data_IF_646697977206
#
_entry.id   IF_646697977206
#
_cell.length_a   1.000
_cell.length_b   1.000
_cell.length_c   1.000
_cell.angle_alpha   90.00
_cell.angle_beta   90.00
_cell.angle_gamma   90.00
#
_symmetry.space_group_name_H-M   'P 1'
#
loop_
_entity.id
_entity.type
_entity.pdbx_description
1 polymer ?
#
# COMPACT_ATOMS: atom_id res chain seq x y z
N UNK A 1 -28.65 -14.10 3.50
CA UNK A 1 -27.96 -12.55 3.23
C UNK A 1 -26.91 -12.57 2.55
N UNK A 2 -26.67 -12.57 1.44
CA UNK A 2 -24.81 -11.91 0.98
C UNK A 2 -24.41 -11.05 1.82
N UNK A 3 -23.50 -11.62 2.53
CA UNK A 3 -22.23 -11.35 3.06
C UNK A 3 -21.60 -10.24 1.26
N UNK A 4 -21.91 -8.75 2.08
CA UNK A 4 -21.11 -7.86 1.33
C UNK A 4 -19.75 -8.04 1.74
N UNK A 5 -18.54 -7.69 1.15
CA UNK A 5 -17.10 -7.76 1.68
C UNK A 5 -17.16 -6.84 1.37
N UNK A 6 -16.69 -5.77 2.03
CA UNK A 6 -16.53 -4.21 2.09
C UNK A 6 -14.64 -4.49 2.02
N UNK A 7 -13.62 -4.43 0.74
CA UNK A 7 -12.65 -4.25 0.62
C UNK A 7 -12.22 -2.72 0.84
N UNK A 8 -11.22 -2.43 2.01
CA UNK A 8 -11.35 -1.15 2.31
C UNK A 8 -9.38 -1.05 2.13
N UNK A 9 -8.91 0.45 1.82
CA UNK A 9 -8.29 0.83 1.33
C UNK A 9 -7.16 1.83 2.69
N UNK A 10 -5.90 2.41 3.21
CA UNK A 10 -5.84 3.11 3.65
C UNK A 10 -5.43 4.54 2.69
N UNK A 11 -5.89 5.38 3.00
CA UNK A 11 -5.66 6.58 2.34
C UNK A 11 -5.26 7.91 3.37
N UNK A 12 -4.80 8.81 2.91
CA UNK A 12 -4.62 10.22 3.50
C UNK A 12 -5.94 10.99 3.84
N UNK A 13 -6.18 11.91 4.71
CA UNK A 13 -7.05 11.81 5.15
C UNK A 13 -7.04 13.28 3.84
N UNK A 14 -7.09 13.89 2.88
CA UNK A 14 -6.78 13.99 1.78
C UNK A 14 -7.64 13.38 0.49
N UNK A 15 -7.29 12.20 0.79
CA UNK A 15 -8.29 11.03 0.07
C UNK A 15 -7.31 10.80 -1.11
N UNK A 16 -5.97 10.49 -0.86
CA UNK A 16 -5.06 9.78 -1.87
C UNK A 16 -4.30 8.76 -1.08
N UNK A 17 -3.84 7.43 -1.82
CA UNK A 17 -3.29 6.79 -1.24
C UNK A 17 -1.53 7.72 -0.91
N UNK A 18 -1.23 7.35 0.33
CA UNK A 18 -0.22 7.74 0.71
C UNK A 18 1.20 7.37 -0.27
N UNK A 19 1.74 7.90 -0.66
CA UNK A 19 2.25 8.52 -2.22
C UNK A 19 3.95 8.61 -1.27
N UNK A 20 3.83 10.02 -0.67
CA UNK A 20 4.78 10.54 -0.11
C UNK A 20 4.80 10.61 1.33
N UNK A 21 5.39 9.97 2.06
CA UNK A 21 6.11 10.32 4.04
C UNK A 21 7.37 10.49 3.64
N UNK A 22 7.02 12.05 3.27
CA UNK A 22 8.47 12.85 3.88
C UNK A 22 8.95 12.68 5.09
N UNK A 23 10.17 11.35 5.31
CA UNK A 23 11.19 11.85 6.49
C UNK A 23 12.24 11.00 6.57
N UNK A 24 13.17 11.96 7.08
CA UNK A 24 14.85 11.59 7.04
C UNK A 24 14.97 11.07 7.39
N UNK A 25 14.39 9.41 7.35
CA UNK A 25 15.42 8.14 8.27
C UNK A 25 16.56 7.33 7.09
N UNK A 26 17.27 7.08 7.59
CA UNK A 26 18.66 6.46 6.58
C UNK A 26 18.11 5.20 6.60
N UNK A 27 17.19 4.51 6.80
CA UNK A 27 16.86 3.15 7.00
C UNK A 27 15.61 3.09 6.33
N UNK A 28 15.43 2.47 4.97
CA UNK A 28 14.06 2.38 4.40
C UNK A 28 13.29 0.89 5.25
N UNK A 29 13.74 0.02 6.09
CA UNK A 29 13.53 -0.74 6.93
C UNK A 29 12.41 0.05 8.00
N UNK A 30 12.64 0.89 8.41
CA UNK A 30 11.60 1.29 9.66
C UNK A 30 10.45 2.15 8.89
N UNK A 31 10.07 2.47 8.06
CA UNK A 31 9.40 3.32 7.14
C UNK A 31 8.48 2.30 6.94
N UNK A 32 8.78 1.34 6.72
CA UNK A 32 7.38 -0.12 6.22
C UNK A 32 7.10 -0.64 7.60
N UNK A 33 7.88 -0.75 8.54
CA UNK A 33 7.62 -0.61 9.79
C UNK A 33 6.40 0.18 10.47
N UNK A 34 6.59 1.85 10.16
CA UNK A 34 5.63 2.18 10.49
C UNK A 34 4.73 2.83 9.67
N UNK A 35 4.51 2.33 8.33
CA UNK A 35 3.51 1.91 7.92
C UNK A 35 2.39 1.02 7.84
N UNK A 36 2.75 0.07 8.67
CA UNK A 36 2.17 -1.47 8.70
C UNK A 36 1.79 -0.71 10.18
N UNK A 37 2.21 -0.33 11.60
CA UNK A 37 2.15 0.00 12.63
C UNK A 37 0.98 1.04 12.68
N UNK A 38 0.75 1.78 11.65
CA UNK A 38 -0.40 3.00 11.60
C UNK A 38 -1.38 2.28 10.94
N UNK A 39 -1.09 1.21 9.84
CA UNK A 39 -2.21 0.84 9.21
C UNK A 39 -3.03 -0.42 10.09
N UNK A 40 -2.50 -0.84 11.74
CA UNK A 40 -3.28 -0.99 12.59
C UNK A 40 -2.60 -2.61 12.69
N UNK A 41 -1.29 -2.70 11.64
CA UNK A 41 -0.53 -4.30 11.84
C UNK A 41 0.19 -4.06 13.07
N UNK A 42 -0.14 -5.00 14.25
CA UNK A 42 0.44 -4.88 15.21
C UNK A 42 1.33 -6.20 15.95
N UNK A 43 1.90 -6.98 15.00
CA UNK A 43 2.03 -8.58 14.68
C UNK A 43 3.48 -8.38 14.48
N UNK A 44 4.07 -8.57 15.10
CA UNK A 44 6.17 -8.54 14.55
C UNK A 44 6.32 -9.88 13.25
N UNK A 45 4.58 -10.24 12.72
CA UNK A 45 4.77 -11.26 11.30
C UNK A 45 4.91 -9.87 10.65
N UNK A 46 3.95 -9.03 10.39
CA UNK A 46 3.57 -8.13 9.27
C UNK A 46 4.66 -7.48 9.19
N UNK A 47 5.30 -6.87 10.23
CA UNK A 47 6.45 -6.39 9.53
C UNK A 47 7.76 -7.05 9.60
N UNK A 48 7.88 -8.35 9.76
CA UNK A 48 8.74 -9.48 9.17
C UNK A 48 8.81 -9.67 7.53
N UNK A 49 7.15 -9.91 7.58
CA UNK A 49 6.53 -10.42 6.07
C UNK A 49 7.04 -8.99 5.49
N UNK A 50 6.92 -8.03 5.17
CA UNK A 50 7.45 -6.92 4.56
C UNK A 50 8.94 -6.97 4.31
N UNK A 51 9.94 -6.91 5.63
CA UNK A 51 11.08 -7.02 5.52
C UNK A 51 12.15 -8.05 4.78
N UNK A 52 11.32 -9.17 5.04
CA UNK A 52 11.82 -10.32 4.06
C UNK A 52 11.06 -10.53 2.74
N UNK A 53 10.20 -9.70 2.51
CA UNK A 53 9.74 -9.72 1.11
C UNK A 53 10.43 -9.00 -0.10
N UNK A 54 11.16 -8.21 0.40
CA UNK A 54 11.37 -7.21 -0.71
C UNK A 54 12.21 -7.96 -1.65
N UNK A 55 12.59 -9.13 -1.75
CA UNK A 55 12.67 -9.83 -2.81
C UNK A 55 12.02 -10.49 -3.77
N UNK A 56 10.70 -10.17 -3.74
CA UNK A 56 9.54 -10.63 -4.37
C UNK A 56 9.79 -10.08 -6.07
N UNK A 57 9.25 -10.49 -6.86
CA UNK A 57 9.78 -10.75 -7.80
C UNK A 57 7.82 -9.72 -8.57
N UNK A 58 7.52 -8.97 -9.26
CA UNK A 58 6.56 -8.45 -9.60
C UNK A 58 5.41 -9.17 -10.33
N UNK A 59 4.34 -9.32 -9.41
CA UNK A 59 3.26 -10.11 -9.43
C UNK A 59 3.37 -11.28 -8.66
N UNK A 60 4.72 -11.43 -7.53
CA UNK A 60 4.80 -12.78 -6.94
C UNK A 60 3.91 -12.05 -5.57
N UNK A 61 3.78 -12.99 -4.51
CA UNK A 61 2.65 -12.92 -3.35
C UNK A 61 3.20 -13.86 -2.64
N UNK A 62 3.75 -13.77 -1.25
CA UNK A 62 4.18 -14.28 -0.35
C UNK A 62 3.36 -13.69 0.73
N UNK A 63 2.41 -14.85 1.53
CA UNK A 63 1.84 -14.50 2.40
C UNK A 63 0.73 -13.31 2.41
N UNK A 64 0.25 -12.77 3.44
CA UNK A 64 -0.03 -11.27 3.24
C UNK A 64 0.80 -10.09 2.07
N UNK A 65 1.99 -9.97 1.64
CA UNK A 65 2.33 -9.07 0.96
C UNK A 65 2.38 -9.43 -0.43
N UNK A 66 2.10 -9.05 -1.38
CA UNK A 66 2.45 -8.79 -2.85
C UNK A 66 3.36 -7.57 -3.27
N UNK A 67 4.22 -7.94 -4.41
CA UNK A 67 4.81 -6.69 -5.28
C UNK A 67 3.85 -6.75 -6.34
N UNK A 68 3.27 -5.93 -6.20
CA UNK A 68 2.29 -5.33 -7.42
C UNK A 68 2.65 -5.29 -8.60
N UNK A 69 3.75 -3.99 -8.90
CA UNK A 69 3.93 -3.50 -10.04
C UNK A 69 5.39 -2.61 -9.94
N UNK A 70 5.95 -2.46 -11.35
CA UNK A 70 7.31 -1.65 -11.25
C UNK A 70 7.28 -1.35 -12.62
N UNK A 71 6.83 0.33 -12.46
CA UNK A 71 6.50 0.74 -13.88
C UNK A 71 7.03 2.21 -13.89
N UNK A 72 7.59 3.22 -15.10
CA UNK A 72 7.94 3.91 -15.23
C UNK A 72 6.50 5.05 -15.16
N UNK A 73 6.55 6.41 -14.03
CA UNK A 73 5.25 6.90 -14.61
C UNK A 73 5.65 8.14 -15.44
N UNK A 74 4.93 8.58 -16.43
CA UNK A 74 5.07 10.07 -17.13
C UNK A 74 4.73 10.95 -16.58
N UNK A 75 5.44 11.67 -15.97
CA UNK A 75 5.30 13.07 -15.10
C UNK A 75 5.85 13.83 -15.99
N UNK A 76 5.41 15.60 -15.83
CA UNK A 76 6.06 16.74 -16.62
C UNK A 76 7.54 17.22 -16.15
N UNK A 77 7.88 17.08 -14.93
CA UNK A 77 9.08 17.33 -14.35
C UNK A 77 9.95 16.41 -14.31
N UNK A 78 9.75 15.14 -15.36
CA UNK A 78 10.85 13.93 -15.75
C UNK A 78 11.68 14.68 -17.17
N UNK A 79 12.77 14.30 -17.03
CA UNK A 79 13.86 14.93 -18.03
C UNK A 79 14.54 13.70 -18.61
N UNK A 80 15.46 14.12 -19.29
CA UNK A 80 16.52 13.14 -20.29
C UNK A 80 17.19 12.01 -19.52
N UNK A 81 17.54 12.52 -17.93
CA UNK A 81 18.19 11.64 -16.92
C UNK A 81 17.74 11.67 -15.56
N UNK A 82 16.77 12.08 -15.21
CA UNK A 82 15.78 11.70 -14.20
C UNK A 82 14.42 11.48 -14.78
N UNK A 83 13.85 10.31 -13.90
CA UNK A 83 12.16 10.15 -14.16
C UNK A 83 11.78 9.39 -13.06
N UNK A 84 10.41 9.58 -12.74
CA UNK A 84 9.72 8.68 -11.75
C UNK A 84 9.26 7.32 -12.09
N UNK A 85 9.38 6.10 -11.07
CA UNK A 85 9.03 5.67 -11.58
C UNK A 85 8.17 4.97 -10.20
N UNK A 86 7.26 3.83 -10.57
CA UNK A 86 5.71 3.59 -9.38
C UNK A 86 6.50 2.09 -9.20
N UNK A 87 7.15 2.36 -7.83
CA UNK A 87 7.36 0.54 -7.50
C UNK A 87 6.56 0.16 -6.14
N UNK A 88 5.38 -0.32 -6.57
CA UNK A 88 3.65 -0.40 -5.56
C UNK A 88 3.90 -1.79 -5.31
N UNK A 89 4.07 -1.76 -3.56
CA UNK A 89 3.62 -3.04 -2.95
C UNK A 89 2.17 -2.62 -1.83
N UNK A 90 1.51 -4.33 -1.87
CA UNK A 90 0.28 -4.31 -1.44
C UNK A 90 0.23 -5.10 0.05
N UNK A 91 -0.09 -5.51 0.96
CA UNK A 91 -0.25 -5.86 2.12
C UNK A 91 -1.31 -6.27 2.88
N UNK A 92 -2.27 -7.14 2.69
CA UNK A 92 -3.35 -7.70 3.21
C UNK A 92 -2.80 -7.87 5.20
N UNK A 93 -3.50 -6.82 6.02
CA UNK A 93 -3.31 -7.10 7.45
C UNK A 93 -4.72 -7.10 8.02
N UNK A 94 -5.89 -8.30 7.01
CA UNK A 94 -6.95 -8.62 7.85
C UNK A 94 -6.81 -9.56 8.47
N UNK A 95 -5.85 -9.96 9.42
CA UNK A 95 -5.57 -11.16 10.39
C UNK A 95 -5.45 -10.02 11.16
N UNK A 96 -4.85 -8.47 11.42
CA UNK A 96 -4.31 -7.93 12.46
C UNK A 96 -5.73 -7.62 13.66
N UNK A 97 -6.64 -7.91 13.17
CA UNK A 97 -8.06 -8.04 13.95
C UNK A 97 -8.49 -7.29 14.69
N UNK A 98 -7.82 -6.31 15.16
CA UNK A 98 -8.03 -4.21 15.20
C UNK A 98 -7.33 -3.21 14.30
N UNK A 99 -7.52 -3.18 13.36
CA UNK A 99 -7.42 -1.85 12.74
C UNK A 99 -7.44 -0.41 13.51
N UNK A 100 -6.45 0.21 13.17
CA UNK A 100 -6.23 1.43 14.10
C UNK A 100 -7.25 2.10 13.33
N UNK A 101 -8.60 3.06 13.79
CA UNK A 101 -9.22 3.54 13.11
C UNK A 101 -8.89 5.28 13.34
N UNK A 102 -7.87 5.15 14.24
CA UNK A 102 -7.54 6.38 14.71
C UNK A 102 -6.14 7.31 14.13
N UNK A 103 -6.12 6.96 13.05
CA UNK A 103 -4.49 7.66 12.64
C UNK A 103 -4.67 9.09 12.14
N UNK A 104 -3.79 9.92 12.78
CA UNK A 104 -4.07 11.27 12.58
C UNK A 104 -3.97 12.28 11.14
N UNK A 105 -3.16 10.99 10.25
CA UNK A 105 -3.71 12.09 8.86
C UNK A 105 -3.73 10.73 7.79
N UNK A 106 -4.80 9.39 8.02
CA UNK A 106 -4.96 8.45 7.62
C UNK A 106 -6.21 7.66 7.77
N UNK A 107 -6.76 7.80 7.12
CA UNK A 107 -8.25 6.95 7.32
C UNK A 107 -8.53 5.66 6.36
N UNK A 108 -9.33 4.90 6.49
CA UNK A 108 -10.02 3.26 5.91
C UNK A 108 -11.00 3.92 4.97
N UNK A 109 -11.14 3.49 3.87
CA UNK A 109 -11.90 3.93 3.39
C UNK A 109 -12.28 2.51 1.61
N UNK A 110 -13.58 2.38 1.53
CA UNK A 110 -13.54 1.63 0.60
C UNK A 110 -13.04 1.71 -0.70
N UNK A 111 -12.48 0.74 -1.22
CA UNK A 111 -11.20 0.58 -2.39
C UNK A 111 -11.85 1.32 -3.50
N UNK A 112 -13.25 0.77 -3.92
CA UNK A 112 -13.88 1.64 -4.80
C UNK A 112 -14.25 3.04 -4.93
N UNK A 113 -13.73 3.84 -4.08
CA UNK A 113 -14.21 5.79 -3.64
C UNK A 113 -13.89 6.08 -4.95
N UNK A 114 -14.69 7.09 -5.80
CA UNK A 114 -14.90 7.79 -6.65
C UNK A 114 -13.54 8.96 -6.36
N UNK A 115 -13.81 9.15 -5.18
CA UNK A 115 -11.92 10.38 -4.75
C UNK A 115 -10.95 9.63 -5.04
N UNK A 116 -10.77 8.83 -5.49
CA UNK A 116 -9.41 8.27 -6.23
C UNK A 116 -8.80 8.76 -7.36
N UNK A 117 -7.84 9.33 -7.53
CA UNK A 117 -7.07 9.10 -8.83
C UNK A 117 -7.10 8.01 -9.80
N UNK A 118 -7.11 8.04 -10.78
CA UNK A 118 -7.03 6.77 -11.82
C UNK A 118 -6.30 5.92 -11.68
N UNK A 119 -4.94 6.81 -11.50
CA UNK A 119 -3.36 5.81 -11.08
C UNK A 119 -4.04 5.05 -9.77
N UNK A 120 -4.54 5.73 -8.78
CA UNK A 120 -4.22 5.08 -7.56
C UNK A 120 -5.57 3.95 -8.04
N UNK A 121 -6.39 3.96 -8.47
CA UNK A 121 -7.75 3.15 -9.01
C UNK A 121 -6.97 1.91 -9.44
N UNK A 122 -6.29 2.17 -10.32
CA UNK A 122 -5.38 1.23 -11.00
C UNK A 122 -4.44 0.05 -10.40
N UNK A 123 -3.38 0.84 -9.17
CA UNK A 123 -2.97 0.36 -8.25
C UNK A 123 -3.61 -0.80 -7.55
N UNK A 124 -4.53 -0.65 -7.05
CA UNK A 124 -5.72 -0.37 -6.10
C UNK A 124 -5.81 -2.36 -6.84
N UNK A 125 -6.65 -1.95 -7.90
CA UNK A 125 -7.58 -3.36 -8.85
C UNK A 125 -6.48 -4.50 -9.26
N UNK A 126 -5.04 -3.70 -9.42
CA UNK A 126 -4.04 -4.70 -9.73
C UNK A 126 -3.35 -5.70 -8.06
N UNK A 127 -3.65 -5.05 -7.19
CA UNK A 127 -3.35 -5.14 -5.77
C UNK A 127 -4.46 -6.78 -4.99
N UNK A 128 -5.89 -5.79 -5.95
CA UNK A 128 -6.65 -6.70 -5.58
C UNK A 128 -6.82 -8.18 -6.43
N UNK A 129 -6.46 -7.97 -8.04
CA UNK A 129 -6.05 -8.98 -8.33
C UNK A 129 -4.88 -9.56 -7.79
N UNK A 130 -3.78 -9.65 -7.65
CA UNK A 130 -2.40 -10.07 -7.09
C UNK A 130 -3.08 -11.51 -5.69
N UNK A 131 -4.05 -10.56 -4.77
CA UNK A 131 -4.56 -11.18 -3.62
C UNK A 131 -5.61 -12.00 -4.24
N UNK A 132 -5.89 -12.55 -5.37
CA UNK A 132 -7.21 -13.30 -5.90
C UNK A 132 -8.43 -12.38 -5.28
N UNK A 133 -8.80 -11.40 -4.78
CA UNK A 133 -9.62 -10.80 -4.55
C UNK A 133 -10.73 -10.25 -5.14
#
# INVERSE_FOLDING_TARGET
MKHVIIFQILTTTAGDLPQEWHKRTTNPSNFLIDVVRMAGGNSSLDVNSLTHNGTLEVGQVNQSVAHVCKEALIREDDTDNAWTEADVWAVNISHAGNVNDKLDNCKWKAAFSSELSEESRRFIQSSLQAFKI
#
